data_IF_256574043222
#
_entry.id   IF_256574043222
#
_cell.length_a   1.000
_cell.length_b   1.000
_cell.length_c   1.000
_cell.angle_alpha   90.00
_cell.angle_beta   90.00
_cell.angle_gamma   90.00
#
_symmetry.space_group_name_H-M   'P 1'
#
loop_
_entity.id
_entity.type
_entity.pdbx_description
1 polymer ?
#
# COMPACT_ATOMS: atom_id res chain seq x y z
N UNK A 1 67.87 -3.12 7.67
CA UNK A 1 67.16 -4.38 6.73
C UNK A 1 66.78 -4.21 5.40
N UNK A 2 67.27 -5.41 4.72
CA UNK A 2 66.79 -5.06 3.33
C UNK A 2 64.90 -5.33 3.32
N UNK A 3 64.13 -4.32 2.05
CA UNK A 3 63.32 -4.12 1.45
C UNK A 3 62.48 -5.73 1.29
N UNK A 4 61.73 -6.33 1.78
CA UNK A 4 61.49 -7.73 1.51
C UNK A 4 60.27 -7.63 0.34
N UNK A 5 60.78 -8.24 -0.74
CA UNK A 5 59.85 -8.41 -2.04
C UNK A 5 58.34 -8.28 -1.85
N UNK A 6 57.25 -8.19 -2.73
CA UNK A 6 55.91 -8.12 -2.72
C UNK A 6 56.06 -9.26 -3.69
N UNK A 7 55.54 -10.42 -3.61
CA UNK A 7 54.63 -10.84 -4.10
C UNK A 7 53.61 -11.96 -4.00
N UNK A 8 52.22 -12.72 -4.54
CA UNK A 8 52.13 -12.42 -5.89
C UNK A 8 50.48 -12.21 -5.10
N UNK A 9 50.03 -11.13 -6.08
CA UNK A 9 48.04 -11.15 -6.04
C UNK A 9 47.88 -12.18 -7.01
N UNK A 10 46.67 -13.20 -5.91
CA UNK A 10 46.06 -13.97 -6.61
C UNK A 10 44.87 -13.66 -5.85
N UNK A 11 44.01 -13.06 -6.16
CA UNK A 11 42.35 -13.73 -6.69
C UNK A 11 41.31 -12.00 -6.57
N UNK A 12 41.80 -11.76 -8.13
CA UNK A 12 40.66 -10.62 -8.54
C UNK A 12 39.60 -11.24 -9.55
N UNK A 13 38.62 -12.62 -8.60
CA UNK A 13 38.11 -13.06 -9.42
C UNK A 13 36.41 -13.60 -8.41
N UNK A 14 37.16 -12.69 -7.54
CA UNK A 14 35.52 -12.51 -6.55
C UNK A 14 34.58 -10.80 -6.35
N UNK A 15 35.34 -10.09 -6.87
CA UNK A 15 34.98 -8.33 -6.71
C UNK A 15 33.21 -8.10 -7.67
N UNK A 16 33.59 -8.93 -8.63
CA UNK A 16 32.75 -8.41 -9.59
C UNK A 16 30.79 -9.27 -9.31
N UNK A 17 31.60 -10.40 -8.41
CA UNK A 17 29.77 -11.64 -7.99
C UNK A 17 29.50 -10.71 -6.63
N UNK A 18 30.62 -10.21 -6.10
CA UNK A 18 29.95 -9.71 -4.99
C UNK A 18 29.30 -8.31 -4.91
N UNK A 19 29.81 -7.85 -5.96
CA UNK A 19 28.90 -6.74 -6.14
C UNK A 19 27.41 -6.60 -7.01
N UNK A 20 27.44 -7.70 -7.44
CA UNK A 20 26.40 -8.11 -8.81
C UNK A 20 25.13 -8.29 -6.98
N UNK A 21 25.55 -9.77 -6.17
CA UNK A 21 25.03 -10.00 -5.23
C UNK A 21 24.51 -9.09 -4.32
N UNK A 22 25.55 -8.07 -3.95
CA UNK A 22 24.92 -6.71 -3.15
C UNK A 22 24.04 -5.71 -3.76
N UNK A 23 24.20 -5.73 -5.11
CA UNK A 23 22.96 -4.72 -6.09
C UNK A 23 21.59 -5.80 -6.17
N UNK A 24 21.88 -6.85 -5.94
CA UNK A 24 20.40 -7.59 -5.94
C UNK A 24 19.92 -7.77 -5.07
N UNK A 25 20.87 -7.61 -3.70
CA UNK A 25 20.25 -7.70 -2.60
C UNK A 25 19.84 -6.26 -2.00
N UNK A 26 20.29 -5.44 -2.29
CA UNK A 26 19.75 -3.80 -2.41
C UNK A 26 18.27 -3.93 -3.23
N UNK A 27 18.45 -4.53 -4.36
CA UNK A 27 17.33 -4.08 -5.18
C UNK A 27 16.00 -4.92 -4.05
N UNK A 28 16.47 -6.03 -3.67
CA UNK A 28 15.32 -6.93 -3.07
C UNK A 28 14.83 -6.19 -1.94
N UNK A 29 16.13 -5.44 -0.91
CA UNK A 29 15.80 -4.89 0.26
C UNK A 29 14.89 -3.57 -0.23
N UNK A 30 15.17 -2.60 -0.97
CA UNK A 30 14.48 -2.00 -1.33
C UNK A 30 12.85 -1.78 -1.88
N UNK A 31 12.99 -3.28 -2.49
CA UNK A 31 11.34 -3.64 -2.86
C UNK A 31 10.93 -4.17 -1.34
N UNK A 32 11.40 -4.93 -0.74
CA UNK A 32 10.80 -5.26 0.60
C UNK A 32 10.67 -3.94 1.42
N UNK A 33 11.45 -3.08 1.73
CA UNK A 33 11.06 -2.14 2.18
C UNK A 33 10.04 -0.95 1.55
N UNK A 34 9.82 -0.89 0.40
CA UNK A 34 8.45 -0.49 -0.48
C UNK A 34 7.29 -0.96 -0.42
N UNK A 35 7.26 -2.56 -0.06
CA UNK A 35 6.25 -3.39 -0.01
C UNK A 35 5.80 -3.33 1.81
N UNK A 36 7.27 -3.23 2.61
CA UNK A 36 6.57 -3.16 4.15
C UNK A 36 6.34 -1.13 4.48
N UNK A 37 6.20 -0.27 3.65
CA UNK A 37 5.86 0.93 3.46
C UNK A 37 4.06 0.78 3.18
N UNK A 38 4.09 -0.13 2.36
CA UNK A 38 2.67 0.07 1.21
C UNK A 38 1.48 -0.61 2.34
N UNK A 39 2.45 -1.14 3.30
CA UNK A 39 1.29 -1.93 4.41
C UNK A 39 1.18 -1.34 5.78
N UNK A 40 2.17 -0.79 6.33
CA UNK A 40 3.05 -0.62 7.70
C UNK A 40 2.09 1.32 8.44
N UNK A 41 1.59 1.76 6.91
CA UNK A 41 0.83 2.75 7.43
C UNK A 41 -0.36 3.51 7.69
N UNK A 42 -1.06 2.46 7.71
CA UNK A 42 -2.45 2.40 8.12
C UNK A 42 -3.22 1.59 9.46
N UNK A 43 -3.06 2.52 10.45
CA UNK A 43 -4.29 2.37 11.56
C UNK A 43 -5.04 2.15 10.94
N UNK A 44 -6.39 0.75 11.29
CA UNK A 44 -7.02 0.13 10.90
C UNK A 44 -8.22 1.10 12.00
N UNK A 45 -8.48 2.10 10.16
CA UNK A 45 -9.69 3.13 10.60
C UNK A 45 -10.88 3.39 11.18
N UNK A 46 -11.12 1.30 11.37
CA UNK A 46 -12.40 1.15 11.44
C UNK A 46 -12.65 0.33 12.72
N UNK A 47 -12.70 0.10 14.01
CA UNK A 47 -13.02 -0.26 14.89
C UNK A 47 -13.57 -2.01 14.65
N UNK A 48 -13.53 -2.95 14.76
CA UNK A 48 -14.24 -4.25 14.50
C UNK A 48 -15.56 -4.39 14.56
N UNK A 49 -16.38 -3.39 14.74
CA UNK A 49 -17.90 -3.30 15.14
C UNK A 49 -18.56 -3.35 14.57
N UNK A 50 -19.10 -4.36 13.78
CA UNK A 50 -19.94 -4.51 12.79
C UNK A 50 -20.29 -3.81 11.83
N UNK A 51 -19.00 -3.47 11.05
CA UNK A 51 -19.55 -3.38 9.49
C UNK A 51 -20.02 -3.93 8.61
N UNK A 52 -21.61 -3.88 7.74
CA UNK A 52 -21.65 -4.73 6.79
C UNK A 52 -20.61 -5.29 5.79
N UNK A 53 -20.27 -6.69 6.14
CA UNK A 53 -19.73 -7.43 5.35
C UNK A 53 -20.40 -8.16 4.29
N UNK A 54 -21.59 -8.17 3.96
CA UNK A 54 -22.72 -8.78 2.62
C UNK A 54 -22.85 -7.54 1.39
N UNK A 55 -23.20 -8.20 0.13
CA UNK A 55 -23.57 -7.40 -0.99
C UNK A 55 -24.24 -5.66 -0.25
N UNK A 56 -23.76 -5.12 -1.08
CA UNK A 56 -24.54 -3.55 -1.64
C UNK A 56 -25.80 -3.24 -1.46
N UNK A 57 -26.84 -3.15 -0.70
CA UNK A 57 -28.15 -2.61 -1.12
C UNK A 57 -28.68 -1.64 -1.90
N UNK A 58 -29.50 -1.45 -2.69
CA UNK A 58 -29.47 -0.02 -3.62
C UNK A 58 -29.72 1.31 -3.08
N UNK A 59 -30.39 1.30 -1.33
CA UNK A 59 -30.92 1.99 -0.32
C UNK A 59 -29.31 2.68 0.45
N UNK A 60 -28.51 1.33 0.33
CA UNK A 60 -26.84 2.35 0.67
C UNK A 60 -25.96 2.69 -0.29
N UNK A 61 -25.98 2.16 -2.04
CA UNK A 61 -25.75 2.94 -2.63
C UNK A 61 -26.62 4.35 -3.07
N UNK A 62 -27.51 4.56 -2.60
CA UNK A 62 -28.14 5.41 -3.03
C UNK A 62 -28.05 7.18 -2.14
N UNK A 63 -27.52 6.29 -0.44
CA UNK A 63 -26.99 7.36 0.10
C UNK A 63 -25.74 8.00 0.65
N UNK A 64 -24.63 6.52 -0.87
CA UNK A 64 -23.54 6.80 -0.91
C UNK A 64 -23.69 7.74 -2.24
N UNK A 65 -24.11 7.72 -3.13
CA UNK A 65 -24.55 8.57 -4.36
C UNK A 65 -25.02 10.41 -3.64
N UNK A 66 -26.04 9.97 -2.93
CA UNK A 66 -26.16 11.45 -2.45
C UNK A 66 -24.85 12.12 -1.56
N UNK A 67 -24.37 11.38 -0.97
CA UNK A 67 -23.41 12.40 -0.33
C UNK A 67 -22.37 12.45 -0.63
N UNK A 68 -21.94 11.72 -1.90
CA UNK A 68 -20.62 12.45 -2.69
C UNK A 68 -21.29 13.11 -3.88
N UNK A 69 -22.57 13.66 -4.21
CA UNK A 69 -23.50 14.81 -4.90
C UNK A 69 -22.67 16.11 -4.29
N UNK A 70 -23.49 15.50 -2.91
CA UNK A 70 -23.52 17.19 -1.65
C UNK A 70 -22.04 17.54 -1.38
N UNK A 71 -21.15 16.79 -1.29
CA UNK A 71 -19.78 16.83 -0.72
C UNK A 71 -18.68 16.93 -1.71
N UNK A 72 -18.85 16.30 -2.81
CA UNK A 72 -17.83 16.09 -3.65
C UNK A 72 -16.97 14.84 -3.48
N UNK A 73 -16.51 14.20 -4.46
CA UNK A 73 -15.29 13.18 -3.94
C UNK A 73 -14.49 12.94 -3.76
N UNK A 74 -14.50 12.12 -2.00
CA UNK A 74 -13.24 12.46 -1.01
C UNK A 74 -13.73 12.37 0.23
N UNK A 75 -12.56 11.80 1.44
CA UNK A 75 -13.18 12.03 2.55
C UNK A 75 -13.47 10.19 3.01
N UNK A 76 -12.86 9.35 2.09
CA UNK A 76 -13.59 8.18 2.27
C UNK A 76 -13.23 7.74 3.78
N UNK A 77 -12.30 7.94 4.50
CA UNK A 77 -11.87 7.42 5.99
C UNK A 77 -13.82 7.78 6.69
N UNK A 78 -13.85 9.63 6.83
CA UNK A 78 -14.94 9.75 7.07
C UNK A 78 -16.37 9.61 6.71
N UNK A 79 -16.15 9.42 5.29
CA UNK A 79 -17.62 9.31 4.32
C UNK A 79 -18.93 8.70 5.09
N UNK A 80 -18.05 7.29 5.18
CA UNK A 80 -19.18 6.40 6.18
C UNK A 80 -19.64 6.77 7.51
N UNK A 81 -19.86 7.42 7.84
CA UNK A 81 -20.17 7.77 9.32
C UNK A 81 -20.86 8.84 9.11
N UNK A 82 -20.28 10.03 8.07
CA UNK A 82 -21.28 10.91 7.32
C UNK A 82 -22.42 10.56 7.02
N UNK A 83 -22.27 9.90 6.24
CA UNK A 83 -23.32 9.51 4.84
C UNK A 83 -24.15 8.05 5.91
N UNK A 84 -24.03 8.45 7.10
CA UNK A 84 -25.09 7.09 7.84
C UNK A 84 -25.11 5.63 7.26
N UNK A 85 -23.83 5.12 7.07
CA UNK A 85 -23.24 4.05 6.31
C UNK A 85 -22.10 3.09 7.47
N UNK A 86 -23.39 1.79 7.54
CA UNK A 86 -22.60 0.56 8.82
C UNK A 86 -21.52 0.59 7.34
N UNK A 87 -20.47 0.91 6.55
CA UNK A 87 -20.21 0.56 5.85
C UNK A 87 -18.16 1.25 6.01
N UNK A 88 -16.90 0.68 5.79
CA UNK A 88 -15.77 1.17 5.87
C UNK A 88 -15.41 1.62 4.59
N UNK A 89 -14.36 2.63 4.88
CA UNK A 89 -14.48 4.09 3.96
C UNK A 89 -13.61 3.02 2.60
N UNK A 90 -13.13 2.17 2.60
CA UNK A 90 -12.41 1.41 1.58
C UNK A 90 -13.44 0.62 0.88
N UNK A 91 -14.44 0.22 1.44
CA UNK A 91 -15.42 -0.27 0.36
C UNK A 91 -16.33 0.43 -0.18
N UNK A 92 -16.70 2.08 0.81
CA UNK A 92 -17.36 2.76 -0.20
C UNK A 92 -16.43 3.58 -1.08
N UNK A 93 -15.27 3.75 -1.10
CA UNK A 93 -14.16 3.91 -1.89
C UNK A 93 -14.50 3.08 -3.48
N UNK A 94 -14.55 1.93 -3.49
CA UNK A 94 -14.44 0.76 -4.24
C UNK A 94 -15.96 0.83 -4.87
N UNK A 95 -16.62 0.77 -4.16
CA UNK A 95 -18.34 0.56 -4.56
C UNK A 95 -18.36 1.83 -5.44
N UNK A 96 -17.99 3.29 -5.26
CA UNK A 96 -18.05 4.32 -5.77
C UNK A 96 -17.65 3.90 -7.29
N UNK A 97 -16.59 3.92 -7.12
CA UNK A 97 -15.32 3.76 -8.75
C UNK A 97 -16.05 2.40 -9.75
N UNK A 98 -16.37 1.52 -9.32
CA UNK A 98 -16.66 0.35 -9.49
C UNK A 98 -17.88 0.15 -10.45
N UNK A 99 -18.71 0.76 -9.83
CA UNK A 99 -20.35 0.86 -10.13
C UNK A 99 -21.38 1.75 -10.13
N UNK A 100 -20.87 2.92 -9.49
CA UNK A 100 -21.66 4.22 -9.04
C UNK A 100 -21.12 5.07 -9.90
N UNK A 101 -19.65 5.64 -10.30
CA UNK A 101 -19.53 6.93 -10.46
C UNK A 101 -20.27 6.73 -12.20
N UNK A 102 -20.85 7.86 -12.34
CA UNK A 102 -21.25 8.18 -13.69
C UNK A 102 -19.72 8.80 -14.34
N UNK A 103 -19.31 8.17 -15.43
CA UNK A 103 -18.41 8.34 -15.93
C UNK A 103 -18.57 9.79 -16.93
#
# INVERSE_FOLDING_TARGET
LPPLPPPPLLSLSLSLFDTVISQKAHRIYKTYIARSWSTMGRSPCCEKAHTNKGAWTKEEDQRLIDYIRLHGEGCWRSLPKAAGLLRCGKSCRLRWINYLRPD
#
